data_IF_842495638637
#
_entry.id   IF_842495638637
#
_cell.length_a   1.000
_cell.length_b   1.000
_cell.length_c   1.000
_cell.angle_alpha   90.00
_cell.angle_beta   90.00
_cell.angle_gamma   90.00
#
_symmetry.space_group_name_H-M   'P 1'
#
loop_
_entity.id
_entity.type
_entity.pdbx_description
1 polymer ?
#
# COMPACT_ATOMS: atom_id res chain seq x y z
N UNK A 1 36.43 38.82 22.21
CA UNK A 1 35.34 38.44 21.02
C UNK A 1 33.62 38.25 22.42
N UNK A 2 32.94 39.07 21.77
CA UNK A 2 32.43 39.53 20.98
C UNK A 2 31.45 38.43 20.48
N UNK A 3 29.67 38.80 19.91
CA UNK A 3 29.11 39.72 20.72
C UNK A 3 27.10 39.00 21.35
N UNK A 4 26.62 39.64 22.36
CA UNK A 4 25.69 40.31 22.38
C UNK A 4 24.12 39.24 22.27
N UNK A 5 23.14 38.92 23.55
CA UNK A 5 22.16 38.71 23.24
C UNK A 5 20.95 39.08 22.34
N UNK A 6 19.60 39.21 21.70
CA UNK A 6 18.67 40.11 21.04
C UNK A 6 17.08 39.76 21.59
N UNK A 7 16.26 40.69 22.23
CA UNK A 7 14.99 40.47 22.64
C UNK A 7 14.43 41.11 21.96
N UNK A 8 13.20 41.28 22.08
CA UNK A 8 11.77 41.24 21.01
C UNK A 8 11.37 42.78 20.51
N UNK A 9 10.71 43.09 19.30
CA UNK A 9 9.48 44.29 18.88
C UNK A 9 10.02 45.76 18.75
N UNK A 10 9.11 46.17 18.28
CA UNK A 10 8.47 47.55 18.04
C UNK A 10 9.36 48.50 18.19
N UNK A 11 9.16 49.69 17.14
CA UNK A 11 7.95 50.99 16.73
C UNK A 11 7.78 51.09 15.28
N UNK A 12 7.04 52.00 14.80
CA UNK A 12 6.18 52.45 14.20
C UNK A 12 5.91 52.53 13.20
N UNK A 13 4.51 53.59 12.71
CA UNK A 13 4.25 54.36 11.88
C UNK A 13 3.29 53.91 10.39
N UNK A 14 2.28 53.94 10.61
CA UNK A 14 1.06 54.47 11.16
C UNK A 14 0.28 55.63 9.78
N UNK A 15 -1.08 56.09 10.02
CA UNK A 15 -1.53 56.55 9.09
C UNK A 15 -2.17 55.87 7.56
N UNK A 16 -3.18 55.98 7.39
CA UNK A 16 -4.28 56.92 7.05
C UNK A 16 -6.08 56.35 7.17
N UNK A 17 -7.24 56.82 7.83
CA UNK A 17 -8.47 56.21 7.79
C UNK A 17 -9.44 56.86 6.82
N UNK A 18 -10.49 56.13 6.96
CA UNK A 18 -12.16 56.69 6.65
C UNK A 18 -12.55 55.98 5.69
N UNK A 19 -14.03 55.69 5.55
CA UNK A 19 -15.10 55.30 4.96
C UNK A 19 -16.36 55.79 4.23
N UNK A 20 -16.93 54.85 4.03
CA UNK A 20 -18.13 55.17 2.86
C UNK A 20 -18.86 53.85 2.81
N UNK A 21 -20.21 53.95 2.95
CA UNK A 21 -21.10 52.91 2.55
C UNK A 21 -22.44 53.78 2.09
N UNK A 22 -23.45 53.49 1.52
CA UNK A 22 -24.19 52.00 1.46
C UNK A 22 -24.67 51.72 -0.42
N UNK A 23 -25.72 51.16 -0.20
CA UNK A 23 -26.90 50.00 0.16
C UNK A 23 -27.06 48.81 -0.95
N UNK A 24 -27.89 47.84 -0.55
CA UNK A 24 -28.04 46.31 -1.41
C UNK A 24 -29.82 46.71 -2.01
N UNK A 25 -30.14 46.12 -3.22
CA UNK A 25 -31.53 45.64 -3.41
C UNK A 25 -31.77 43.95 -3.88
N UNK A 26 -32.82 43.22 -3.53
CA UNK A 26 -32.47 41.83 -3.90
C UNK A 26 -32.88 41.59 -5.24
N UNK A 27 -32.76 40.37 -5.62
CA UNK A 27 -33.14 39.41 -6.42
C UNK A 27 -32.10 38.45 -6.85
N UNK A 28 -32.13 37.12 -6.99
CA UNK A 28 -33.49 36.07 -7.10
C UNK A 28 -33.20 34.63 -7.09
N UNK A 29 -34.02 33.39 -6.92
CA UNK A 29 -33.89 32.11 -6.96
C UNK A 29 -33.84 31.20 -8.45
N UNK A 30 -33.23 30.53 -8.44
CA UNK A 30 -32.35 29.88 -9.61
C UNK A 30 -33.21 29.28 -10.78
N UNK A 31 -33.11 28.84 -12.22
CA UNK A 31 -33.17 27.85 -13.16
C UNK A 31 -31.80 27.01 -12.90
N UNK A 32 -31.78 25.58 -13.26
CA UNK A 32 -31.32 24.84 -13.47
C UNK A 32 -30.32 24.32 -14.77
N UNK A 33 -29.73 23.66 -15.03
CA UNK A 33 -28.15 23.09 -15.34
C UNK A 33 -27.32 24.11 -16.46
N UNK A 34 -26.63 23.66 -16.92
CA UNK A 34 -26.17 22.36 -17.90
C UNK A 34 -24.92 22.10 -16.68
N UNK A 35 -24.79 20.64 -16.75
CA UNK A 35 -24.21 19.55 -16.11
C UNK A 35 -22.67 19.25 -17.15
N UNK A 36 -22.26 19.95 -18.02
CA UNK A 36 -20.70 19.54 -18.60
C UNK A 36 -20.02 18.69 -17.65
N UNK A 37 -20.27 17.45 -17.49
CA UNK A 37 -19.26 16.39 -16.40
C UNK A 37 -18.21 16.19 -17.33
N UNK A 38 -17.28 17.04 -17.50
CA UNK A 38 -16.22 16.02 -18.25
C UNK A 38 -15.62 15.54 -16.97
N UNK A 39 -15.04 13.88 -17.71
CA UNK A 39 -14.45 13.48 -16.22
C UNK A 39 -12.97 13.89 -16.11
N UNK A 40 -12.60 15.19 -15.35
CA UNK A 40 -11.33 15.59 -15.14
C UNK A 40 -10.90 15.01 -14.25
N UNK A 41 -9.37 14.49 -14.65
CA UNK A 41 -9.00 12.69 -14.18
C UNK A 41 -8.87 13.39 -12.73
N UNK A 42 -9.27 12.70 -11.42
CA UNK A 42 -9.12 13.40 -10.40
C UNK A 42 -8.13 13.36 -9.80
N UNK A 43 -8.08 15.06 -9.07
CA UNK A 43 -7.40 15.34 -8.34
C UNK A 43 -7.88 14.76 -7.00
N UNK A 44 -7.12 13.65 -6.78
CA UNK A 44 -7.61 12.95 -5.38
C UNK A 44 -7.45 13.44 -4.39
N UNK A 45 -8.22 13.67 -3.54
CA UNK A 45 -7.79 14.35 -2.28
C UNK A 45 -6.76 13.43 -1.35
N UNK A 46 -5.72 13.92 -0.50
CA UNK A 46 -4.45 13.44 -0.20
C UNK A 46 -5.78 12.86 1.34
N UNK A 47 -5.54 11.77 1.79
CA UNK A 47 -6.47 10.60 2.63
C UNK A 47 -7.93 10.41 2.48
N UNK A 48 -8.35 10.30 1.30
CA UNK A 48 -9.30 10.21 0.68
C UNK A 48 -9.38 8.62 0.68
N UNK A 49 -10.09 7.84 1.46
CA UNK A 49 -10.60 6.52 1.64
C UNK A 49 -11.13 5.72 0.50
N UNK A 50 -11.18 4.44 -0.06
CA UNK A 50 -11.62 3.79 -1.01
C UNK A 50 -11.31 2.49 -0.75
N UNK A 51 -11.71 1.50 -2.03
CA UNK A 51 -11.88 -0.29 -1.91
C UNK A 51 -10.79 -0.50 -2.82
N UNK A 52 -10.40 -1.25 -3.09
CA UNK A 52 -9.35 -2.52 -4.04
C UNK A 52 -9.39 -3.52 -3.69
N UNK A 53 -10.23 -4.05 -4.97
CA UNK A 53 -10.61 -5.63 -4.41
C UNK A 53 -9.11 -6.74 -5.11
N UNK A 54 -8.92 -7.28 -3.89
CA UNK A 54 -7.52 -8.17 -4.10
C UNK A 54 -8.45 -9.37 -3.90
N UNK A 55 -7.62 -10.52 -4.86
CA UNK A 55 -8.27 -12.23 -5.00
C UNK A 55 -9.31 -12.23 -5.01
N UNK A 56 -10.30 -11.55 -4.88
CA UNK A 56 -11.92 -11.16 -4.86
C UNK A 56 -12.62 -10.48 -3.07
N UNK A 57 -11.16 -10.38 -2.74
CA UNK A 57 -11.58 -9.89 -1.27
C UNK A 57 -11.73 -8.16 -1.44
N UNK A 58 -12.07 -7.29 -0.73
CA UNK A 58 -12.54 -5.78 -0.47
C UNK A 58 -11.37 -5.55 0.36
N UNK A 59 -10.08 -4.95 0.10
CA UNK A 59 -9.49 -4.59 1.07
C UNK A 59 -9.59 -2.88 1.21
N UNK A 60 -8.99 -2.21 2.41
CA UNK A 60 -9.71 -0.58 2.28
C UNK A 60 -7.96 0.14 1.43
N UNK A 61 -8.11 0.95 1.00
CA UNK A 61 -7.28 1.88 -0.04
C UNK A 61 -7.44 3.29 1.19
N UNK A 62 -6.27 3.97 0.83
CA UNK A 62 -6.23 5.33 1.86
C UNK A 62 -4.84 5.97 -0.07
N UNK A 63 -5.44 6.96 -0.29
CA UNK A 63 -4.58 7.93 -0.98
C UNK A 63 -3.94 8.82 -0.49
N UNK A 64 -2.31 8.59 -0.44
CA UNK A 64 -1.58 9.05 0.24
C UNK A 64 -0.49 9.61 -1.27
N UNK A 65 0.07 11.28 -0.80
CA UNK A 65 0.92 11.42 -2.46
C UNK A 65 0.36 11.02 -3.55
N UNK A 66 -1.01 11.33 -3.88
CA UNK A 66 -1.24 10.61 -5.30
C UNK A 66 -1.73 9.47 -5.83
N UNK A 67 -0.82 8.37 -4.31
CA UNK A 67 -0.47 6.66 -4.85
C UNK A 67 -1.77 6.39 -3.76
N UNK A 68 -2.98 5.07 -4.07
CA UNK A 68 -3.37 4.57 -3.45
C UNK A 68 -2.35 3.49 -2.44
N UNK A 69 -2.66 3.46 -1.49
CA UNK A 69 -1.56 2.56 -0.23
C UNK A 69 -2.81 2.08 0.62
N UNK A 70 -2.90 0.04 0.61
CA UNK A 70 -3.27 -0.46 1.49
C UNK A 70 -2.60 -0.98 2.48
N UNK A 71 -3.67 -1.38 3.79
CA UNK A 71 -2.79 -1.54 4.97
C UNK A 71 -2.24 -3.02 5.11
N UNK A 72 -1.55 -3.64 5.06
CA UNK A 72 -0.87 -4.57 5.38
C UNK A 72 -1.65 -5.34 6.23
N UNK A 73 -1.91 -5.20 7.34
CA UNK A 73 -2.50 -5.87 8.54
C UNK A 73 -3.25 -6.02 8.08
N UNK A 74 -4.88 -5.68 7.17
CA UNK A 74 -5.91 -5.94 6.57
C UNK A 74 -5.04 -7.12 5.95
N UNK A 75 -4.53 -7.54 4.62
CA UNK A 75 -4.14 -8.60 3.79
C UNK A 75 -3.59 -9.30 4.83
N UNK A 76 -2.63 -9.58 5.46
CA UNK A 76 -2.10 -10.27 6.77
C UNK A 76 -3.16 -11.22 7.32
N UNK A 77 -4.47 -10.39 7.87
CA UNK A 77 -5.27 -10.67 8.85
C UNK A 77 -6.67 -11.66 7.64
N UNK A 78 -6.59 -11.29 6.31
CA UNK A 78 -8.02 -11.81 5.59
C UNK A 78 -7.39 -12.55 4.53
N UNK A 79 -6.11 -12.46 3.60
CA UNK A 79 -5.43 -13.10 2.53
C UNK A 79 -4.89 -13.88 3.01
N UNK A 80 -3.96 -13.38 3.87
CA UNK A 80 -2.52 -14.41 4.82
C UNK A 80 -2.81 -15.06 6.04
N UNK A 81 -3.94 -15.32 6.59
CA UNK A 81 -4.52 -15.20 7.79
C UNK A 81 -3.50 -16.73 8.33
N UNK A 82 -3.20 -17.95 7.30
CA UNK A 82 -2.57 -19.05 7.45
C UNK A 82 -1.05 -18.84 7.60
N UNK A 83 0.22 -17.64 7.68
CA UNK A 83 1.07 -17.83 6.97
C UNK A 83 1.45 -16.73 8.97
N UNK A 84 2.65 -16.91 9.12
CA UNK A 84 3.03 -16.00 10.49
C UNK A 84 3.37 -14.78 10.16
N UNK A 85 3.66 -13.93 11.23
CA UNK A 85 3.80 -12.32 10.45
C UNK A 85 5.56 -12.52 10.43
N UNK A 86 6.20 -13.47 11.13
CA UNK A 86 7.55 -13.71 10.43
C UNK A 86 8.12 -14.33 8.48
N UNK A 87 6.90 -15.04 8.43
CA UNK A 87 7.02 -15.72 7.06
C UNK A 87 6.49 -14.23 6.33
N UNK A 88 5.46 -13.78 6.30
CA UNK A 88 5.10 -12.29 5.59
C UNK A 88 6.45 -11.49 5.35
N UNK A 89 6.69 -11.19 7.10
CA UNK A 89 8.03 -10.07 7.07
C UNK A 89 9.13 -10.57 5.95
N UNK A 90 9.61 -11.58 6.24
CA UNK A 90 10.79 -12.25 5.29
C UNK A 90 10.46 -12.24 4.06
N UNK A 91 9.11 -12.82 3.46
CA UNK A 91 8.67 -13.02 2.08
C UNK A 91 8.48 -11.30 1.48
N UNK A 92 8.19 -10.74 2.73
CA UNK A 92 7.95 -9.35 2.16
C UNK A 92 9.69 -8.36 1.43
N UNK A 93 10.59 -8.92 2.50
CA UNK A 93 11.82 -8.45 2.29
C UNK A 93 12.49 -8.96 1.15
N UNK A 94 12.36 -10.31 0.87
CA UNK A 94 12.52 -10.85 -0.25
C UNK A 94 12.13 -10.60 -1.66
N UNK A 95 11.23 -9.95 -1.27
CA UNK A 95 10.61 -9.39 -2.74
C UNK A 95 10.98 -7.67 -3.07
N UNK A 96 11.72 -7.17 -1.77
CA UNK A 96 11.95 -6.27 -1.80
C UNK A 96 10.55 -5.23 -1.65
N UNK A 97 9.82 -5.04 -1.12
CA UNK A 97 8.79 -4.44 -0.93
C UNK A 97 8.89 -3.67 0.26
N UNK A 98 8.38 -2.17 0.23
CA UNK A 98 8.35 -0.87 0.97
C UNK A 98 7.25 -0.70 1.58
N UNK A 99 7.04 -0.81 3.00
CA UNK A 99 6.20 -0.25 3.97
C UNK A 99 6.28 1.21 4.05
N UNK A 100 5.14 2.16 3.82
CA UNK A 100 4.88 3.36 4.57
C UNK A 100 4.45 3.59 5.52
N UNK A 101 5.19 3.81 6.80
CA UNK A 101 4.28 3.60 8.17
C UNK A 101 2.87 4.70 8.36
N UNK A 102 1.78 4.23 8.49
CA UNK A 102 0.90 5.37 8.97
C UNK A 102 1.54 6.66 9.35
N UNK A 103 0.47 7.63 9.09
CA UNK A 103 0.47 9.03 10.29
C UNK A 103 -0.59 8.07 10.68
N UNK A 104 -0.35 9.05 12.29
CA UNK A 104 -1.71 8.68 13.41
C UNK A 104 -3.36 9.23 13.00
N UNK A 105 -3.22 10.04 12.03
CA UNK A 105 -4.79 10.70 11.67
C UNK A 105 -4.94 9.45 10.55
N UNK A 106 -4.25 8.73 9.37
CA UNK A 106 -4.35 7.92 8.59
C UNK A 106 -4.75 6.65 9.21
N UNK A 107 -3.92 5.97 10.52
CA UNK A 107 -4.54 5.28 11.37
C UNK A 107 -5.63 5.20 12.07
N UNK A 108 -6.01 6.07 12.44
CA UNK A 108 -7.51 6.29 12.76
C UNK A 108 -8.47 5.95 11.34
N UNK A 109 -8.26 6.69 10.44
CA UNK A 109 -9.25 6.81 9.16
C UNK A 109 -9.53 5.13 8.72
N UNK A 110 -7.96 4.58 8.83
CA UNK A 110 -8.14 3.23 8.77
C UNK A 110 -9.20 2.09 9.48
N UNK A 111 -8.69 2.72 11.11
CA UNK A 111 -9.75 2.00 12.06
C UNK A 111 -11.60 2.45 11.88
N UNK A 112 -11.96 3.84 11.92
CA UNK A 112 -13.09 4.39 11.06
C UNK A 112 -13.78 3.23 10.34
N UNK A 113 -12.77 3.12 9.23
CA UNK A 113 -13.19 2.17 7.96
C UNK A 113 -13.12 0.50 8.33
N UNK A 114 -13.19 0.23 9.31
CA UNK A 114 -12.84 -0.98 9.84
C UNK A 114 -11.98 -1.95 9.27
N UNK A 115 -10.81 -1.07 8.53
CA UNK A 115 -9.53 -2.50 7.96
C UNK A 115 -8.78 -2.72 9.18
N UNK A 116 -8.55 -2.00 10.19
CA UNK A 116 -7.30 -2.61 11.05
C UNK A 116 -8.05 -2.01 12.77
N UNK A 117 -8.16 -3.15 13.69
CA UNK A 117 -8.78 -3.19 14.99
C UNK A 117 -8.12 -2.25 15.76
N UNK A 118 -8.76 -1.55 16.53
CA UNK A 118 -8.83 -0.27 17.49
C UNK A 118 -7.36 -0.46 18.23
N UNK A 119 -6.96 -1.90 18.62
CA UNK A 119 -6.03 -2.21 19.85
C UNK A 119 -4.94 -1.82 18.91
N UNK A 120 -4.39 -2.51 17.50
CA UNK A 120 -3.04 -1.92 16.83
C UNK A 120 -2.83 -0.28 16.88
N UNK A 121 -1.05 -0.42 17.01
CA UNK A 121 -0.98 0.78 17.18
C UNK A 121 -0.12 1.25 15.69
N UNK A 122 0.06 0.52 14.95
CA UNK A 122 1.14 0.30 13.89
C UNK A 122 0.04 -0.38 12.55
N UNK A 123 0.43 0.57 11.22
CA UNK A 123 -0.22 -0.48 10.21
C UNK A 123 1.20 0.16 9.60
N UNK A 124 1.54 -0.87 8.49
CA UNK A 124 2.47 -0.56 7.20
C UNK A 124 1.89 -0.56 5.78
N UNK A 125 1.60 0.67 5.64
CA UNK A 125 0.24 0.51 4.01
C UNK A 125 1.91 -0.17 2.57
N UNK A 126 1.36 -0.59 1.64
CA UNK A 126 2.00 -0.67 0.19
C UNK A 126 1.17 -0.59 -0.68
N UNK A 127 1.82 -0.60 -1.57
CA UNK A 127 0.68 -0.09 -3.42
C UNK A 127 0.08 -1.96 -3.61
N UNK A 128 -0.88 -1.31 -4.62
CA UNK A 128 -1.55 -2.47 -4.85
C UNK A 128 -0.88 -3.34 -5.66
N UNK A 129 -0.10 -2.89 -6.22
CA UNK A 129 1.15 -4.08 -7.02
C UNK A 129 2.02 -4.96 -6.13
N UNK A 130 2.17 -3.76 -4.92
CA UNK A 130 3.21 -4.67 -3.56
C UNK A 130 2.12 -5.74 -3.35
N UNK A 131 0.54 -5.34 -2.92
CA UNK A 131 0.12 -6.41 -2.43
C UNK A 131 -0.30 -7.45 -3.21
N UNK A 132 -0.41 -7.52 -4.35
CA UNK A 132 -0.39 -8.58 -5.28
C UNK A 132 1.09 -9.28 -5.43
N UNK A 133 2.01 -8.76 -5.48
CA UNK A 133 3.67 -9.44 -5.63
C UNK A 133 3.31 -10.46 -4.22
N UNK A 134 3.25 -10.06 -3.45
CA UNK A 134 3.07 -10.62 -1.70
C UNK A 134 2.27 -11.68 -1.92
N UNK A 135 0.96 -11.52 -2.37
CA UNK A 135 -0.24 -12.65 -1.84
C UNK A 135 0.33 -13.87 -3.07
N UNK A 136 0.77 -13.26 -4.02
CA UNK A 136 0.90 -14.13 -5.18
C UNK A 136 2.47 -15.20 -5.44
N UNK A 137 3.06 -14.49 -4.36
CA UNK A 137 4.49 -15.44 -3.70
C UNK A 137 4.02 -16.32 -2.32
N UNK A 138 2.81 -16.07 -2.16
CA UNK A 138 2.30 -17.24 -0.54
C UNK A 138 0.93 -17.77 -1.80
N UNK A 139 0.38 -17.95 -2.17
CA UNK A 139 -0.65 -18.47 -3.03
C UNK A 139 -0.10 -19.48 -4.30
N UNK A 140 1.02 -18.95 -4.61
CA UNK A 140 1.89 -19.06 -5.76
C UNK A 140 2.55 -20.49 -5.42
N UNK A 141 2.24 -21.57 -6.30
CA UNK A 141 3.25 -22.65 -5.42
C UNK A 141 4.63 -22.94 -5.66
N UNK A 142 4.68 -22.54 -3.92
CA UNK A 142 6.36 -22.45 -4.02
C UNK A 142 6.60 -24.13 -3.55
N UNK A 143 6.13 -25.40 -4.18
CA UNK A 143 6.06 -26.43 -4.67
C UNK A 143 6.96 -26.75 -6.04
N UNK A 144 8.03 -26.83 -6.00
CA UNK A 144 8.99 -26.99 -6.70
C UNK A 144 8.80 -28.30 -7.56
N UNK A 145 8.95 -27.92 -8.71
CA UNK A 145 8.23 -29.23 -9.80
C UNK A 145 8.79 -30.32 -8.98
N UNK A 146 7.80 -30.96 -8.70
CA UNK A 146 8.06 -32.67 -8.47
C UNK A 146 8.52 -33.49 -9.55
N UNK A 147 9.90 -34.05 -9.89
CA UNK A 147 10.28 -34.79 -10.84
C UNK A 147 8.96 -36.18 -10.51
N UNK A 148 8.88 -36.54 -11.65
CA UNK A 148 7.71 -37.91 -11.40
C UNK A 148 8.90 -38.76 -10.86
N UNK A 149 7.61 -39.64 -10.33
CA UNK A 149 8.60 -40.81 -9.37
C UNK A 149 9.27 -42.20 -9.71
N UNK A 150 8.70 -42.48 -11.35
CA UNK A 150 9.62 -42.55 -12.71
C UNK A 150 10.66 -41.83 -12.96
N UNK A 151 10.95 -40.70 -12.86
CA UNK A 151 12.24 -39.98 -13.77
C UNK A 151 13.55 -40.88 -13.46
N UNK A 152 13.98 -40.75 -14.25
CA UNK A 152 15.03 -42.26 -14.60
C UNK A 152 15.88 -41.11 -15.62
N UNK A 153 17.03 -41.02 -15.66
CA UNK A 153 18.12 -40.96 -16.80
C UNK A 153 19.09 -42.11 -16.76
N UNK A 154 19.48 -42.26 -18.06
CA UNK A 154 20.50 -43.54 -18.47
C UNK A 154 22.03 -43.08 -18.37
N UNK A 155 22.67 -44.19 -17.41
CA UNK A 155 23.71 -44.16 -16.61
C UNK A 155 24.77 -45.17 -17.76
N UNK A 156 25.68 -44.44 -18.31
CA UNK A 156 26.70 -45.17 -18.84
C UNK A 156 27.62 -45.54 -18.50
N UNK A 157 28.48 -46.69 -18.09
CA UNK A 157 29.80 -46.64 -17.40
C UNK A 157 31.20 -47.31 -18.04
N UNK A 158 31.76 -46.18 -18.16
CA UNK A 158 33.38 -46.19 -19.16
C UNK A 158 34.28 -47.63 -18.51
N UNK A 159 33.74 -48.59 -17.96
CA UNK A 159 34.49 -49.64 -17.31
C UNK A 159 35.17 -50.56 -18.54
N UNK A 160 36.14 -51.17 -18.23
CA UNK A 160 36.58 -51.85 -19.76
C UNK A 160 36.16 -52.74 -20.71
N UNK A 161 34.48 -52.88 -20.15
CA UNK A 161 33.28 -53.36 -21.18
C UNK A 161 32.11 -52.86 -21.07
N UNK A 162 31.99 -51.68 -20.93
CA UNK A 162 30.96 -51.00 -20.99
C UNK A 162 29.45 -51.04 -20.85
N UNK A 163 28.98 -50.85 -19.24
CA UNK A 163 27.55 -50.97 -18.40
C UNK A 163 26.74 -50.32 -18.79
N UNK A 164 25.58 -50.56 -18.94
CA UNK A 164 24.49 -49.38 -19.09
C UNK A 164 23.46 -49.71 -17.76
N UNK A 165 22.65 -48.19 -17.15
CA UNK A 165 21.81 -48.93 -16.51
C UNK A 165 21.05 -47.90 -16.13
N UNK A 166 19.93 -47.36 -15.23
CA UNK A 166 18.87 -46.13 -15.66
C UNK A 166 18.73 -46.60 -13.78
N UNK A 167 19.21 -44.63 -13.85
CA UNK A 167 19.04 -44.14 -12.36
C UNK A 167 18.20 -43.18 -11.74
N UNK A 168 17.47 -43.81 -10.74
CA UNK A 168 15.84 -43.61 -10.37
C UNK A 168 16.34 -42.80 -9.13
N UNK A 169 16.29 -41.46 -9.80
CA UNK A 169 16.39 -40.63 -7.49
C UNK A 169 15.40 -41.19 -6.56
N UNK A 170 13.90 -41.24 -6.98
CA UNK A 170 13.52 -41.21 -6.24
C UNK A 170 13.45 -42.79 -4.91
N UNK A 171 14.40 -43.74 -5.68
CA UNK A 171 14.79 -45.12 -4.87
C UNK A 171 15.87 -44.92 -3.72
N UNK A 172 16.23 -44.42 -3.74
CA UNK A 172 17.65 -43.88 -2.77
C UNK A 172 16.91 -42.69 -1.56
#
# INVERSE_FOLDING_TARGET
>A
MASSPLPASTELLLTAPSNAFPPEPLTQPPPASRSSSVPSAGAMKPNQVGQVILYGIPIVSLVIDGQERLCLAQISNTLLKNFSYNEIHNRRVALGITCVQCTPVQLEILRRAGAMPISSRRCGMITKREAERLCKSFLGEHKPPKLPENFAFDVVHECAWGSRGSFIPARY
#
